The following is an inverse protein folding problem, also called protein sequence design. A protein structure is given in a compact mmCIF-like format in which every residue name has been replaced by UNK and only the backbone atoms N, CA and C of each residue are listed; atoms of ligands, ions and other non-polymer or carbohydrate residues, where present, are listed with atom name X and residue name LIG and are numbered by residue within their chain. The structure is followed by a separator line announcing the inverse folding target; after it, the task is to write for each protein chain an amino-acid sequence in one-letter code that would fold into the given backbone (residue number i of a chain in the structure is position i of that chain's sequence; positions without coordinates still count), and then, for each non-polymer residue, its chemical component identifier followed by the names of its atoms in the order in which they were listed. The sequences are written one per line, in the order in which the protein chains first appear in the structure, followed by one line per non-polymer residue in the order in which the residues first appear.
data_IF_763094912369
#
_entry.id   IF_763094912369
#
_cell.length_a   1.000
_cell.length_b   1.000
_cell.length_c   1.000
_cell.angle_alpha   90.00
_cell.angle_beta   90.00
_cell.angle_gamma   90.00
#
_symmetry.space_group_name_H-M   'P 1'
#
loop_
_entity.id
_entity.type
_entity.pdbx_description
1 polymer ?
#
# COMPACT_ATOMS: atom_id res chain seq x y z
N UNK A 1 -15.02 -20.13 2.87
CA UNK A 1 -14.94 -19.90 1.48
C UNK A 1 -13.62 -20.23 0.90
N UNK A 2 -13.15 -21.39 0.44
CA UNK A 2 -11.67 -21.26 0.18
C UNK A 2 -11.00 -20.16 -0.88
N UNK A 3 -10.20 -19.66 -0.12
CA UNK A 3 -10.11 -18.49 -1.34
C UNK A 3 -9.26 -18.94 -2.93
N UNK A 4 -9.87 -18.35 -4.13
CA UNK A 4 -8.93 -18.84 -5.38
C UNK A 4 -7.37 -18.44 -5.35
N UNK A 5 -6.62 -19.29 -5.77
CA UNK A 5 -5.13 -18.70 -6.22
C UNK A 5 -5.25 -18.24 -7.40
N UNK A 6 -4.12 -17.08 -7.51
CA UNK A 6 -3.83 -16.31 -9.13
C UNK A 6 -2.77 -16.77 -9.45
N UNK A 7 -2.83 -16.95 -10.42
CA UNK A 7 -1.41 -17.55 -11.24
C UNK A 7 -1.57 -16.64 -12.60
N UNK A 8 -0.13 -16.82 -12.89
CA UNK A 8 0.62 -16.33 -14.14
C UNK A 8 -0.37 -14.67 -15.09
N UNK A 9 -0.46 -14.08 -13.99
CA UNK A 9 -1.36 -12.58 -14.23
C UNK A 9 -0.55 -11.70 -14.58
N UNK A 10 -1.27 -10.59 -15.02
CA UNK A 10 -0.51 -9.71 -15.66
C UNK A 10 -0.65 -8.64 -15.33
N UNK A 11 0.20 -7.96 -14.29
CA UNK A 11 0.20 -7.12 -13.27
C UNK A 11 -0.21 -5.90 -13.67
N UNK A 12 -0.59 -5.21 -15.62
CA UNK A 12 -1.16 -4.10 -15.37
C UNK A 12 -2.90 -4.45 -15.58
N UNK A 13 -3.42 -5.66 -15.77
CA UNK A 13 -4.78 -6.09 -15.19
C UNK A 13 -5.30 -5.39 -14.05
N UNK A 14 -4.12 -5.33 -12.94
CA UNK A 14 -4.38 -4.60 -11.45
C UNK A 14 -4.66 -3.83 -11.15
N UNK A 15 -3.14 -2.61 -12.04
CA UNK A 15 -2.83 -1.65 -11.66
C UNK A 15 -3.55 -0.46 -11.79
N UNK A 16 -3.81 0.14 -11.05
CA UNK A 16 -4.86 1.71 -11.52
C UNK A 16 -4.04 2.43 -12.77
N UNK A 17 -4.90 2.61 -13.77
CA UNK A 17 -4.49 3.25 -14.47
C UNK A 17 -3.44 5.30 -14.08
N UNK A 18 -3.80 5.49 -13.44
CA UNK A 18 -3.16 6.78 -13.11
C UNK A 18 -1.63 6.47 -12.64
N UNK A 19 -1.58 5.48 -11.54
CA UNK A 19 -0.32 4.43 -11.25
C UNK A 19 0.48 4.21 -12.67
N UNK A 20 0.24 3.51 -13.58
CA UNK A 20 1.03 3.59 -14.21
C UNK A 20 1.61 4.50 -15.14
N UNK A 21 0.29 5.61 -15.32
CA UNK A 21 0.69 7.02 -16.23
C UNK A 21 1.90 7.49 -15.80
N UNK A 22 2.35 7.58 -14.33
CA UNK A 22 3.21 8.81 -13.75
C UNK A 22 4.35 7.79 -13.46
N UNK A 23 4.63 6.91 -13.40
CA UNK A 23 5.76 5.72 -13.43
C UNK A 23 6.35 5.73 -14.55
N UNK A 24 5.36 5.38 -15.65
CA UNK A 24 5.82 5.70 -17.32
C UNK A 24 6.52 6.76 -17.56
N UNK A 25 6.10 8.14 -17.09
CA UNK A 25 6.41 9.60 -17.45
C UNK A 25 8.48 9.48 -16.30
N UNK A 26 7.89 8.82 -15.19
CA UNK A 26 9.26 9.55 -14.56
C UNK A 26 10.30 8.19 -15.15
N UNK A 27 10.03 7.19 -15.22
CA UNK A 27 10.71 6.10 -16.10
C UNK A 27 11.41 6.88 -17.79
N UNK A 28 11.00 7.98 -18.29
CA UNK A 28 11.59 8.42 -19.04
C UNK A 28 12.15 9.46 -19.24
N UNK A 29 12.72 10.04 -17.93
CA UNK A 29 13.56 10.96 -17.58
C UNK A 29 14.85 10.72 -17.89
N UNK A 30 15.99 10.68 -18.54
CA UNK A 30 17.14 10.24 -18.85
C UNK A 30 17.92 10.28 -17.19
N UNK A 31 18.78 8.73 -17.49
CA UNK A 31 19.77 8.75 -15.86
C UNK A 31 18.60 8.76 -14.76
N UNK A 32 17.52 8.62 -14.67
CA UNK A 32 16.81 8.84 -13.53
C UNK A 32 16.58 7.37 -13.07
N UNK A 33 16.24 6.11 -13.95
CA UNK A 33 16.29 4.98 -13.47
C UNK A 33 17.56 4.07 -13.10
N UNK A 34 18.98 4.51 -13.48
CA UNK A 34 20.26 4.49 -12.83
C UNK A 34 20.58 4.94 -11.76
N UNK A 35 20.45 6.36 -11.42
CA UNK A 35 19.82 6.99 -10.40
C UNK A 35 19.60 5.97 -9.41
N UNK A 36 18.06 5.61 -9.38
CA UNK A 36 17.44 4.88 -8.52
C UNK A 36 17.68 3.81 -8.10
N UNK A 37 18.17 3.25 -9.09
CA UNK A 37 18.85 1.58 -9.07
C UNK A 37 20.03 1.59 -8.31
N UNK A 38 21.24 2.35 -8.58
CA UNK A 38 22.10 2.73 -8.16
C UNK A 38 22.82 3.06 -6.89
N UNK A 39 21.93 3.98 -7.01
CA UNK A 39 22.30 5.24 -5.60
C UNK A 39 21.28 5.12 -4.29
N UNK A 40 20.04 5.15 -4.85
CA UNK A 40 18.79 4.77 -4.03
C UNK A 40 18.83 4.07 -3.23
N UNK A 41 18.25 2.99 -4.38
CA UNK A 41 18.20 1.50 -3.82
C UNK A 41 18.88 0.54 -2.49
N UNK A 42 20.29 0.64 -2.86
CA UNK A 42 21.11 -0.24 -2.13
C UNK A 42 20.92 0.47 -0.60
N UNK A 43 21.15 2.40 -0.50
CA UNK A 43 21.67 2.92 0.56
C UNK A 43 20.18 2.11 1.53
N UNK A 44 19.01 2.73 1.22
CA UNK A 44 17.91 2.33 1.67
C UNK A 44 17.74 1.18 2.22
N UNK A 45 18.19 0.17 1.24
CA UNK A 45 17.69 -1.31 1.75
C UNK A 45 18.91 -1.59 3.12
N UNK A 46 19.92 -0.75 3.05
CA UNK A 46 21.00 -1.44 4.20
C UNK A 46 20.67 -0.60 5.38
N UNK A 47 20.35 0.74 5.09
CA UNK A 47 19.52 1.63 6.06
C UNK A 47 18.21 0.48 6.98
N UNK A 48 17.10 0.63 5.88
CA UNK A 48 15.84 -0.58 6.24
C UNK A 48 16.07 -1.71 7.10
N UNK A 49 17.44 -2.32 7.00
CA UNK A 49 17.94 -3.59 7.42
C UNK A 49 18.56 -3.47 8.45
N UNK A 50 19.09 -2.76 8.64
CA UNK A 50 19.68 -2.42 10.13
C UNK A 50 18.53 -1.44 10.89
N UNK A 51 17.77 -0.46 10.86
CA UNK A 51 16.34 -0.24 11.58
C UNK A 51 15.72 -1.46 11.95
N UNK A 52 15.08 -2.49 10.76
CA UNK A 52 13.93 -3.64 11.50
C UNK A 52 14.85 -4.17 12.36
N UNK A 53 16.11 -4.40 12.22
CA UNK A 53 16.68 -5.56 13.79
C UNK A 53 16.98 -4.91 14.35
N UNK A 54 16.89 -3.74 14.35
CA UNK A 54 17.42 -2.91 15.96
C UNK A 54 16.07 -2.78 16.87
N UNK A 55 15.08 -2.54 16.25
CA UNK A 55 13.68 -1.78 16.90
C UNK A 55 12.44 -2.90 16.80
N UNK A 56 12.66 -3.75 15.97
CA UNK A 56 11.34 -4.41 15.82
C UNK A 56 10.92 -6.18 16.21
N UNK A 57 10.09 -6.54 16.46
CA UNK A 57 9.85 -8.02 16.38
C UNK A 57 9.64 -9.16 15.53
N UNK A 58 10.64 -9.65 15.13
CA UNK A 58 10.89 -10.77 13.71
C UNK A 58 9.36 -11.41 13.87
N UNK A 59 8.36 -11.33 12.96
CA UNK A 59 7.35 -12.61 13.20
C UNK A 59 7.76 -13.51 12.43
N UNK A 60 7.73 -14.96 12.82
CA UNK A 60 7.97 -15.77 12.33
C UNK A 60 7.01 -16.82 11.81
N UNK A 61 7.23 -18.42 11.70
CA UNK A 61 6.63 -19.69 12.40
C UNK A 61 6.74 -19.83 13.61
N UNK A 62 7.81 -19.30 14.32
CA UNK A 62 7.92 -19.92 15.75
C UNK A 62 7.66 -18.84 16.84
N UNK A 63 7.93 -17.63 16.47
CA UNK A 63 7.36 -16.46 17.12
C UNK A 63 6.47 -15.96 17.04
N UNK A 64 5.63 -15.82 15.92
CA UNK A 64 3.85 -15.27 16.13
C UNK A 64 3.84 -15.93 14.63
N UNK A 65 3.07 -17.42 15.02
CA UNK A 65 2.45 -18.16 14.19
C UNK A 65 1.45 -17.87 13.39
N UNK A 66 0.43 -17.73 14.33
CA UNK A 66 -1.05 -16.83 13.83
C UNK A 66 -1.17 -15.91 12.42
N UNK A 67 0.17 -15.01 12.74
CA UNK A 67 0.17 -13.80 12.17
C UNK A 67 1.08 -14.01 11.04
N UNK A 68 1.96 -14.52 11.01
CA UNK A 68 2.80 -14.96 9.95
C UNK A 68 2.48 -16.01 9.10
N UNK A 69 1.36 -16.85 9.21
CA UNK A 69 0.66 -17.90 8.70
C UNK A 69 -0.66 -17.07 7.57
N UNK A 70 -1.07 -15.63 8.17
CA UNK A 70 -2.07 -14.64 7.15
C UNK A 70 -0.82 -14.34 6.22
N UNK A 71 0.58 -14.39 6.60
CA UNK A 71 1.13 -13.41 5.71
C UNK A 71 1.86 -14.78 4.50
N UNK A 72 1.77 -15.79 5.16
CA UNK A 72 1.91 -17.12 3.80
C UNK A 72 0.59 -17.02 3.07
N UNK A 73 -0.61 -16.82 3.72
CA UNK A 73 -1.92 -17.02 2.84
C UNK A 73 -1.91 -16.12 1.94
N UNK A 74 -1.61 -14.72 2.09
CA UNK A 74 -1.61 -14.02 0.82
C UNK A 74 -0.45 -14.30 0.32
N UNK A 75 0.11 -14.22 0.27
CA UNK A 75 1.94 -15.02 -0.59
C UNK A 75 1.09 -16.09 -1.65
N UNK A 76 0.57 -17.02 -0.92
CA UNK A 76 0.14 -18.44 -1.59
C UNK A 76 -1.23 -17.82 -2.57
N UNK A 77 -1.61 -16.44 -2.35
CA UNK A 77 -3.02 -16.55 -3.07
C UNK A 77 -2.35 -15.80 -4.25
N UNK A 78 -1.70 -14.83 -4.27
CA UNK A 78 -0.65 -14.23 -5.18
C UNK A 78 0.38 -14.99 -6.08
N UNK A 79 0.91 -16.13 -5.63
CA UNK A 79 1.70 -16.67 -6.20
C UNK A 79 3.08 -16.39 -5.76
N UNK A 80 3.10 -15.20 -4.96
CA UNK A 80 4.55 -14.98 -4.22
C UNK A 80 5.45 -16.17 -3.44
N UNK A 81 6.73 -16.43 -4.31
CA UNK A 81 7.57 -17.60 -4.21
C UNK A 81 7.94 -17.85 -2.89
N UNK A 82 9.20 -16.46 -2.85
CA UNK A 82 9.84 -16.47 -1.85
C UNK A 82 9.13 -15.19 -1.02
N UNK A 83 8.20 -15.97 0.50
CA UNK A 83 7.79 -15.14 1.83
C UNK A 83 8.55 -14.20 1.84
N UNK A 84 8.35 -12.95 2.19
CA UNK A 84 9.02 -11.92 3.07
C UNK A 84 9.20 -11.79 4.17
N UNK A 85 10.62 -10.96 4.96
CA UNK A 85 10.40 -11.38 6.19
C UNK A 85 9.15 -10.14 6.76
N UNK A 86 8.55 -10.38 7.82
CA UNK A 86 7.65 -9.52 8.35
C UNK A 86 8.38 -9.03 10.12
N UNK A 87 7.97 -7.95 10.29
CA UNK A 87 8.66 -7.38 11.58
C UNK A 87 7.23 -6.83 12.22
N UNK A 88 6.82 -6.65 13.59
CA UNK A 88 6.14 -5.54 14.26
C UNK A 88 6.55 -4.53 14.42
N UNK A 89 6.49 -3.26 14.76
CA UNK A 89 7.22 -1.89 15.27
C UNK A 89 5.87 -1.92 16.50
N UNK A 90 6.61 -1.38 17.59
CA UNK A 90 5.57 -0.44 18.36
C UNK A 90 5.22 0.85 17.97
N UNK A 91 3.56 0.54 17.58
CA UNK A 91 2.70 2.14 16.92
C UNK A 91 1.16 1.82 17.25
N UNK A 92 0.91 2.34 17.95
CA UNK A 92 -0.43 1.83 18.13
C UNK A 92 -1.73 2.14 17.28
N UNK A 93 -1.37 3.72 16.49
CA UNK A 93 -2.67 2.62 14.79
C UNK A 93 -1.62 2.10 13.92
N UNK A 94 -3.23 1.55 13.07
CA UNK A 94 -2.63 0.30 12.25
C UNK A 94 -1.94 0.73 11.33
N UNK A 95 -0.75 0.82 11.58
CA UNK A 95 -0.04 1.33 9.86
C UNK A 95 0.75 -0.28 9.28
N UNK A 96 1.17 -0.01 8.07
CA UNK A 96 2.29 -0.51 7.76
C UNK A 96 3.01 -0.21 6.50
N UNK A 97 3.98 -0.64 6.33
CA UNK A 97 5.24 -0.02 5.42
C UNK A 97 6.20 -1.72 4.91
N UNK A 98 6.43 -1.28 3.54
CA UNK A 98 7.29 -2.49 2.85
C UNK A 98 8.44 -1.63 3.11
N UNK A 99 9.91 -2.36 3.05
CA UNK A 99 11.16 -1.96 2.72
C UNK A 99 12.35 -3.03 1.63
N UNK A 100 13.14 -2.79 1.25
CA UNK A 100 13.32 -3.53 0.41
C UNK A 100 13.00 -4.12 -0.79
N UNK A 101 13.87 -4.29 -2.14
CA UNK A 101 13.60 -4.74 -3.31
C UNK A 101 13.80 -6.24 -3.46
N UNK A 102 14.92 -6.44 -3.53
CA UNK A 102 15.51 -8.22 -3.17
C UNK A 102 14.92 -8.72 -1.92
N UNK A 103 15.83 -7.97 -1.18
CA UNK A 103 15.45 -8.51 0.25
C UNK A 103 13.97 -7.67 1.25
N UNK A 104 13.14 -7.87 0.28
CA UNK A 104 11.95 -7.59 0.86
C UNK A 104 11.48 -7.62 2.03
N UNK A 105 10.80 -6.86 3.29
CA UNK A 105 10.50 -7.06 4.07
C UNK A 105 9.11 -5.98 3.98
N UNK A 106 8.13 -6.53 5.30
CA UNK A 106 7.09 -5.95 5.01
C UNK A 106 7.32 -5.59 7.21
N UNK A 107 6.71 -4.47 7.22
CA UNK A 107 6.58 -3.63 8.51
C UNK A 107 5.51 -3.71 9.34
N UNK A 108 4.37 -3.83 9.93
CA UNK A 108 3.36 -3.97 10.46
C UNK A 108 3.42 -2.88 11.80
N UNK A 109 2.73 -2.27 12.16
CA UNK A 109 2.15 -1.23 13.93
C UNK A 109 1.68 -2.69 14.63
N UNK A 110 2.32 -2.66 15.86
CA UNK A 110 1.17 -3.77 16.82
C UNK A 110 0.00 -3.06 17.02
N UNK A 111 -0.42 -1.90 16.81
CA UNK A 111 -1.98 -1.43 16.89
C UNK A 111 -2.35 -2.50 15.35
N UNK A 112 -1.76 -2.93 14.02
CA UNK A 112 -2.57 -3.44 13.37
C UNK A 112 -2.59 -4.74 13.81
N UNK A 113 -1.79 -5.59 14.19
CA UNK A 113 -1.91 -6.96 14.83
C UNK A 113 -2.69 -6.95 16.07
N UNK A 114 -3.22 -5.86 16.97
CA UNK A 114 -4.11 -6.09 18.07
C UNK A 114 -5.73 -5.27 17.46
N UNK A 115 -5.71 -4.47 16.25
CA UNK A 115 -7.05 -4.58 15.68
C UNK A 115 -7.60 -5.02 14.87
N UNK A 116 -7.04 -5.47 13.95
CA UNK A 116 -7.35 -6.17 12.60
C UNK A 116 -7.59 -7.78 13.00
N UNK A 117 -8.91 -7.98 12.57
CA UNK A 117 -9.07 -9.73 12.55
C UNK A 117 -8.08 -10.43 11.29
N UNK A 118 -8.44 -11.50 11.59
CA UNK A 118 -7.35 -12.50 10.38
C UNK A 118 -7.59 -12.13 9.10
N UNK A 119 -8.57 -11.81 8.29
CA UNK A 119 -8.86 -11.68 7.32
C UNK A 119 -8.45 -10.08 6.93
N UNK A 120 -9.44 -9.19 7.60
CA UNK A 120 -8.23 -8.15 7.94
C UNK A 120 -6.95 -7.66 7.64
N UNK A 121 -6.27 -8.36 8.04
CA UNK A 121 -4.43 -8.84 8.48
C UNK A 121 -3.88 -9.78 6.57
N UNK A 122 -5.25 -10.35 6.62
CA UNK A 122 -4.63 -10.93 5.28
C UNK A 122 -5.02 -9.70 3.78
N UNK A 123 -5.56 -9.13 3.83
CA UNK A 123 -5.86 -7.62 3.07
C UNK A 123 -5.00 -6.76 3.36
N UNK A 124 -4.32 -6.55 4.66
CA UNK A 124 -3.48 -5.63 4.80
C UNK A 124 -2.06 -5.89 4.76
N UNK A 125 -1.69 -7.40 4.66
CA UNK A 125 -0.51 -7.79 4.45
C UNK A 125 0.01 -7.75 2.40
N UNK A 126 -1.61 -8.11 2.57
CA UNK A 126 -1.55 -8.44 0.79
C UNK A 126 -1.75 -7.08 0.65
N UNK A 127 -2.02 -5.65 0.63
CA UNK A 127 -1.40 -4.52 0.34
C UNK A 127 0.26 -4.29 0.52
N UNK A 128 0.25 -4.65 1.28
CA UNK A 128 2.04 -4.68 1.01
C UNK A 128 3.22 -5.51 0.21
N UNK A 129 1.97 -6.48 -0.02
CA UNK A 129 2.42 -7.00 -1.31
C UNK A 129 2.45 -6.83 -2.51
N UNK A 130 1.27 -5.93 -2.38
CA UNK A 130 0.42 -5.03 -3.69
C UNK A 130 2.00 -4.47 -4.19
N UNK A 131 2.34 -3.35 -3.24
CA UNK A 131 3.31 -2.58 -3.51
C UNK A 131 4.91 -3.63 -4.28
N UNK A 132 5.05 -4.61 -3.80
CA UNK A 132 6.37 -5.54 -4.13
C UNK A 132 5.79 -5.91 -5.58
N UNK A 133 4.81 -6.70 -5.56
CA UNK A 133 4.90 -6.93 -7.40
C UNK A 133 4.47 -6.20 -8.17
N UNK A 134 3.90 -4.76 -7.82
CA UNK A 134 3.81 -3.87 -8.72
C UNK A 134 4.95 -2.74 -9.09
N UNK A 135 6.29 -3.49 -8.42
CA UNK A 135 7.46 -2.50 -9.02
C UNK A 135 7.60 -1.07 -7.96
N UNK A 136 6.50 -0.83 -6.91
CA UNK A 136 6.79 0.45 -6.38
C UNK A 136 7.82 1.04 -5.35
N UNK A 137 8.50 -0.18 -4.48
CA UNK A 137 9.66 0.28 -3.97
C UNK A 137 10.52 1.06 -3.50
N UNK A 138 11.47 1.04 -5.39
CA UNK A 138 12.61 1.55 -5.72
C UNK A 138 12.18 2.89 -5.63
N UNK A 139 10.93 3.41 -6.01
CA UNK A 139 10.34 4.91 -5.68
C UNK A 139 9.64 5.28 -4.93
N UNK A 140 8.87 4.52 -4.19
CA UNK A 140 9.22 4.59 -2.61
C UNK A 140 10.33 5.03 -1.76
N UNK A 141 11.34 4.23 -1.74
CA UNK A 141 12.45 4.28 -1.02
C UNK A 141 13.34 5.97 -1.65
N UNK A 142 13.13 6.11 -2.63
CA UNK A 142 13.45 7.66 -3.49
C UNK A 142 13.02 8.64 -2.45
N UNK A 143 11.46 8.68 -2.61
CA UNK A 143 10.86 9.86 -1.73
C UNK A 143 11.02 9.61 -0.06
N UNK A 144 11.09 8.65 0.57
CA UNK A 144 11.67 8.48 1.76
C UNK A 144 12.97 9.16 1.76
N UNK A 145 13.76 9.12 1.07
CA UNK A 145 15.57 9.49 0.80
C UNK A 145 14.95 10.96 0.60
N UNK A 146 14.17 11.45 -0.21
CA UNK A 146 13.84 12.76 -0.32
C UNK A 146 13.54 14.05 0.82
N UNK A 147 12.99 13.19 2.55
CA UNK A 147 12.94 13.42 3.64
C UNK A 147 13.90 12.90 4.62
N UNK A 148 14.84 12.27 4.08
CA UNK A 148 16.04 12.05 4.84
C UNK A 148 17.00 13.38 5.04
N UNK A 149 17.01 13.87 6.64
CA UNK A 149 17.86 15.18 6.82
C UNK A 149 19.00 15.24 6.37
N UNK A 150 19.36 13.83 6.17
CA UNK A 150 21.50 13.33 6.09
C UNK A 150 21.75 13.51 5.15
N UNK A 151 21.02 13.11 3.93
CA UNK A 151 21.95 12.76 2.52
C UNK A 151 21.91 14.50 2.02
N UNK A 152 22.93 14.95 2.12
CA UNK A 152 23.66 15.77 1.98
C UNK A 152 23.96 15.91 0.48
N UNK A 153 23.65 15.33 -0.69
CA UNK A 153 24.24 14.89 -1.94
C UNK A 153 23.72 15.71 -2.85
N UNK A 154 24.67 16.35 -3.99
CA UNK A 154 24.26 17.03 -4.98
C UNK A 154 23.25 16.50 -5.77
N UNK A 155 23.63 14.87 -6.07
CA UNK A 155 22.69 14.38 -6.83
C UNK A 155 20.96 14.22 -6.53
N UNK A 156 20.77 13.85 -4.92
CA UNK A 156 19.96 13.52 -4.58
C UNK A 156 18.86 15.00 -4.49
N UNK A 157 19.47 16.04 -4.21
CA UNK A 157 18.85 17.43 -4.05
C UNK A 157 18.70 17.87 -6.08
N UNK A 158 19.19 17.69 -6.65
CA UNK A 158 18.95 17.95 -8.12
C UNK A 158 17.81 17.00 -8.42
N UNK A 159 17.56 15.75 -8.19
CA UNK A 159 16.56 15.10 -8.32
C UNK A 159 15.33 15.22 -7.35
N UNK A 160 15.40 15.78 -6.52
CA UNK A 160 14.44 16.34 -5.59
C UNK A 160 13.66 17.53 -6.08
N UNK A 161 14.37 18.32 -7.06
CA UNK A 161 13.92 18.99 -7.48
C UNK A 161 12.70 19.11 -8.68
N UNK A 162 13.19 18.22 -9.55
CA UNK A 162 12.86 17.27 -10.37
C UNK A 162 11.82 16.69 -10.46
N UNK A 163 11.71 15.63 -9.91
CA UNK A 163 10.99 14.42 -9.00
C UNK A 163 9.66 14.15 -8.16
N UNK A 164 10.50 15.30 -7.34
CA UNK A 164 9.35 15.36 -5.65
C UNK A 164 8.27 15.63 -5.88
N UNK A 165 7.35 16.19 -6.64
CA UNK A 165 6.32 16.55 -6.87
C UNK A 165 5.20 15.91 -7.43
N UNK A 166 5.56 15.00 -8.83
CA UNK A 166 5.04 13.76 -9.25
C UNK A 166 5.19 12.38 -8.85
N UNK A 167 6.52 12.65 -7.97
CA UNK A 167 6.54 11.26 -7.16
C UNK A 167 5.55 11.22 -6.05
N UNK A 168 5.44 12.58 -5.31
CA UNK A 168 4.25 12.41 -4.09
C UNK A 168 2.96 12.33 -4.73
N UNK A 169 2.25 12.83 -5.93
CA UNK A 169 0.99 12.53 -6.68
C UNK A 169 1.02 10.84 -6.43
N UNK A 170 1.79 10.30 -7.72
CA UNK A 170 2.17 8.97 -7.80
C UNK A 170 2.16 8.01 -6.74
N UNK A 171 2.83 8.02 -5.47
CA UNK A 171 2.68 7.82 -4.44
C UNK A 171 1.32 7.96 -3.81
N UNK A 172 0.28 8.48 -3.69
CA UNK A 172 -1.06 8.62 -3.49
C UNK A 172 -1.84 7.56 -4.07
N UNK A 173 -1.41 7.49 -5.71
CA UNK A 173 -2.10 6.51 -6.60
C UNK A 173 -1.96 4.89 -6.90
N UNK A 174 -0.22 4.64 -6.14
CA UNK A 174 0.05 3.60 -5.71
C UNK A 174 -0.64 2.91 -5.05
N UNK A 175 -0.93 3.79 -3.87
CA UNK A 175 -2.18 2.88 -2.76
C UNK A 175 -3.42 2.63 -3.20
N UNK A 176 -4.00 3.06 -4.44
CA UNK A 176 -5.33 2.86 -5.29
C UNK A 176 -4.78 0.78 -5.43
N UNK A 177 -3.43 0.62 -6.14
CA UNK A 177 -3.21 -0.32 -7.16
C UNK A 177 -3.21 -1.56 -5.81
N UNK A 178 -2.42 -0.96 -4.36
CA UNK A 178 -1.87 -2.29 -3.10
C UNK A 178 -3.36 -2.29 -3.28
N UNK A 179 -4.50 -1.54 -2.96
CA UNK A 179 -5.37 -2.24 -2.39
C UNK A 179 -5.96 -3.00 -2.78
N UNK A 180 -6.38 -2.79 -4.31
CA UNK A 180 -6.84 -3.94 -5.26
C UNK A 180 -6.35 -5.21 -4.90
N UNK A 181 -4.75 -4.94 -4.75
CA UNK A 181 -4.23 -6.48 -4.59
C UNK A 181 -4.35 -7.23 -3.13
N UNK A 182 -4.71 -6.25 -2.25
CA UNK A 182 -5.26 -6.76 -0.59
C UNK A 182 -6.44 -7.21 -0.96
N UNK A 183 -7.75 -6.92 -1.59
CA UNK A 183 -9.14 -7.39 -1.86
C UNK A 183 -8.38 -9.09 -2.75
N UNK A 184 -7.57 -8.97 -3.44
CA UNK A 184 -7.42 -10.06 -4.32
C UNK A 184 -7.07 -11.23 -3.24
N UNK A 185 -6.61 -10.60 -1.90
CA UNK A 185 -5.88 -11.66 -1.21
C UNK A 185 -6.87 -12.00 0.09
N UNK A 186 -7.82 -10.96 0.19
CA UNK A 186 -9.16 -11.33 1.47
C UNK A 186 -10.14 -11.90 0.74
N UNK A 187 -10.66 -11.71 -0.67
CA UNK A 187 -11.14 -12.08 -1.87
C UNK A 187 -12.68 -11.58 -0.93
N UNK A 188 -12.85 -10.19 -0.35
CA UNK A 188 -14.35 -9.94 0.26
C UNK A 188 -13.75 -8.45 0.34
N UNK A 189 -14.60 -7.87 -0.87
CA UNK A 189 -14.61 -5.95 -0.23
C UNK A 189 -15.30 -5.72 0.90
N UNK A 190 -15.87 -6.37 1.52
CA UNK A 190 -16.73 -5.75 3.06
C UNK A 190 -14.96 -5.84 4.04
N UNK A 191 -14.57 -6.56 3.97
CA UNK A 191 -13.19 -7.05 4.56
C UNK A 191 -11.97 -5.80 4.48
N UNK A 192 -12.12 -5.47 3.08
CA UNK A 192 -11.46 -4.66 2.93
C UNK A 192 -11.91 -3.03 3.53
N UNK A 193 -13.10 -2.82 3.00
CA UNK A 193 -13.77 -1.66 3.80
C UNK A 193 -13.92 -1.32 5.43
N UNK A 194 -14.08 -2.28 6.00
CA UNK A 194 -13.78 -2.47 7.57
C UNK A 194 -12.28 -2.18 8.04
N UNK A 195 -11.37 -2.31 7.27
CA UNK A 195 -10.10 -2.14 7.40
C UNK A 195 -9.88 -0.41 7.51
N UNK A 196 -10.33 -0.22 6.36
CA UNK A 196 -10.61 1.29 6.16
C UNK A 196 -11.21 2.24 7.10
N UNK A 197 -12.14 1.85 7.20
CA UNK A 197 -13.17 2.48 8.42
C UNK A 197 -11.96 2.38 9.91
N UNK A 198 -11.97 1.20 9.96
CA UNK A 198 -10.91 1.26 11.63
C UNK A 198 -9.43 2.24 11.27
N UNK A 199 -9.00 2.37 10.23
CA UNK A 199 -7.83 3.34 9.97
C UNK A 199 -8.62 4.74 9.77
N UNK A 200 -9.86 4.58 9.22
CA UNK A 200 -9.98 6.27 9.51
C UNK A 200 -10.48 6.71 10.48
N UNK A 201 -10.45 5.89 11.76
CA UNK A 201 -10.21 6.07 13.01
C UNK A 201 -11.36 5.76 14.10
N UNK A 202 -11.65 4.58 13.53
CA UNK A 202 -12.83 4.27 14.07
C UNK A 202 -12.30 3.64 16.03
N UNK A 203 -12.88 3.94 16.69
CA UNK A 203 -12.12 3.55 18.18
C UNK A 203 -12.64 1.79 18.19
N UNK A 204 -11.42 0.96 18.70
CA UNK A 204 -12.14 -0.53 18.88
C UNK A 204 -13.26 -0.86 19.84
N UNK A 205 -13.91 0.19 20.41
CA UNK A 205 -15.31 0.27 21.23
C UNK A 205 -16.35 0.15 20.56
N UNK A 206 -15.88 0.84 19.42
CA UNK A 206 -17.57 0.76 18.09
C UNK A 206 -17.26 0.12 17.44
N UNK A 207 -16.59 -1.05 17.23
CA UNK A 207 -16.37 -2.55 16.42
C UNK A 207 -17.39 -2.89 15.80
N UNK A 208 -18.53 -3.10 16.70
CA UNK A 208 -19.66 -3.86 16.62
C UNK A 208 -21.00 -2.90 15.84
N UNK A 209 -20.31 -1.56 15.83
CA UNK A 209 -21.29 -0.20 15.10
C UNK A 209 -20.69 0.09 14.23
N UNK A 210 -19.70 -1.14 13.21
CA UNK A 210 -19.45 -0.82 11.73
C UNK A 210 -19.98 -0.84 10.58
N UNK A 211 -20.92 0.60 10.02
CA UNK A 211 -21.74 0.57 8.78
C UNK A 211 -20.85 1.01 7.69
N UNK A 212 -20.71 0.08 6.81
CA UNK A 212 -20.06 0.11 5.48
C UNK A 212 -20.98 1.04 4.33
N UNK A 213 -22.61 0.71 4.77
CA UNK A 213 -22.85 2.00 4.11
C UNK A 213 -22.83 3.37 3.83
N UNK A 214 -22.68 3.76 6.00
CA UNK A 214 -22.80 4.90 6.44
C UNK A 214 -21.03 5.85 5.76
N UNK A 215 -20.35 4.27 5.67
CA UNK A 215 -18.61 4.97 5.51
C UNK A 215 -18.59 5.38 3.71
N UNK A 216 -19.28 4.37 2.73
CA UNK A 216 -19.44 4.77 1.44
C UNK A 216 -19.99 5.98 1.19
N UNK A 217 -21.35 6.13 1.71
CA UNK A 217 -21.60 7.22 1.60
C UNK A 217 -20.96 8.81 1.94
N UNK A 218 -20.27 8.37 2.97
CA UNK A 218 -19.39 9.83 3.35
C UNK A 218 -18.16 9.70 2.19
N UNK A 219 -17.48 8.69 1.37
CA UNK A 219 -16.50 8.69 0.82
C UNK A 219 -17.03 9.56 -0.55
N UNK A 220 -18.04 8.84 -1.08
CA UNK A 220 -18.71 9.31 -2.33
C UNK A 220 -19.41 10.91 -2.05
N UNK A 221 -20.05 11.60 -1.06
CA UNK A 221 -20.10 13.06 -0.52
C UNK A 221 -19.14 13.63 -0.21
N UNK A 222 -17.78 13.05 -0.08
CA UNK A 222 -17.21 13.70 0.48
C UNK A 222 -15.94 13.86 -1.46
N UNK A 223 -16.28 13.47 -2.48
CA UNK A 223 -15.85 13.43 -4.12
C UNK A 223 -16.91 13.75 -4.70
N UNK A 224 -18.15 14.84 -4.37
CA UNK A 224 -18.60 15.27 -4.88
C UNK A 224 -19.19 16.62 -4.03
N UNK A 225 -18.82 16.65 -2.98
CA UNK A 225 -19.29 17.89 -2.19
C UNK A 225 -18.20 19.02 -2.25
N UNK A 226 -17.32 19.09 -3.12
CA UNK A 226 -16.53 20.39 -3.21
C UNK A 226 -17.05 21.03 -4.75
N UNK A 227 -18.05 22.14 -4.64
CA UNK A 227 -18.11 22.56 -5.43
C UNK A 227 -17.73 24.10 -5.59
N UNK A 228 -17.41 24.52 -4.56
CA UNK A 228 -16.87 26.11 -4.55
C UNK A 228 -15.71 26.23 -4.55
N UNK A 229 -14.83 27.52 -5.47
CA UNK A 229 -12.93 27.48 -5.77
C UNK A 229 -12.23 27.19 -4.54
N UNK A 230 -13.29 28.04 -3.49
CA UNK A 230 -12.38 27.46 -2.39
C UNK A 230 -12.39 26.50 -1.41
N UNK A 231 -13.11 24.97 -1.65
CA UNK A 231 -13.13 23.96 -1.30
C UNK A 231 -12.48 23.53 -2.39
N UNK A 232 -12.06 23.64 -3.64
CA UNK A 232 -10.97 22.68 -4.73
C UNK A 232 -10.18 23.18 -4.45
N UNK A 233 -9.51 24.40 -4.01
CA UNK A 233 -8.14 25.02 -3.21
C UNK A 233 -7.77 24.24 -1.79
N UNK A 234 -8.66 24.26 -1.06
CA UNK A 234 -8.39 23.69 0.45
C UNK A 234 -8.29 22.26 0.40
N UNK A 235 -8.77 21.27 -1.33
CA UNK A 235 -8.77 20.31 -0.78
C UNK A 235 -7.23 19.96 -2.01
N UNK A 236 -7.05 20.23 -2.64
CA UNK A 236 -5.48 20.71 -3.59
C UNK A 236 -4.84 20.62 -2.27
N UNK A 237 -4.54 22.03 -1.19
CA UNK A 237 -3.72 22.16 -0.16
C UNK A 237 -3.59 21.31 0.49
N UNK A 238 -4.69 20.42 0.92
CA UNK A 238 -4.99 19.61 1.92
C UNK A 238 -4.01 17.80 1.56
N UNK A 239 -4.41 17.86 0.21
CA UNK A 239 -3.95 16.80 -0.23
C UNK A 239 -1.98 16.98 -0.79
N UNK A 240 -1.65 18.58 -0.82
CA UNK A 240 -0.13 18.25 -0.61
C UNK A 240 0.31 18.48 0.39
N UNK A 241 -0.31 18.40 1.37
CA UNK A 241 0.26 17.91 2.69
C UNK A 241 -0.10 16.66 3.10
N UNK A 242 -0.90 15.38 2.78
CA UNK A 242 -0.80 14.45 3.02
C UNK A 242 0.08 13.47 2.37
N UNK A 243 0.84 12.61 3.10
CA UNK A 243 1.34 11.63 2.27
C UNK A 243 0.90 10.99 1.83
N UNK A 244 -0.01 10.48 2.36
CA UNK A 244 -1.36 9.33 2.16
C UNK A 244 -2.53 9.67 1.57
N UNK A 245 -2.99 9.24 0.92
CA UNK A 245 -4.40 9.71 0.58
C UNK A 245 -5.57 9.07 1.46
N UNK A 246 -6.49 10.05 1.69
CA UNK A 246 -7.33 9.68 2.69
C UNK A 246 -8.15 8.83 2.77
N UNK A 247 -9.02 7.39 3.50
CA UNK A 247 -9.50 6.39 3.81
C UNK A 247 -10.65 6.77 2.87
N UNK A 248 -11.35 7.77 3.04
CA UNK A 248 -12.79 8.01 2.12
C UNK A 248 -12.44 7.80 0.76
N UNK A 249 -11.36 8.57 0.33
CA UNK A 249 -11.07 8.18 -1.42
C UNK A 249 -10.34 6.95 -1.64
N UNK A 250 -9.77 6.08 -0.88
CA UNK A 250 -9.06 4.65 -1.39
C UNK A 250 -10.57 3.71 -1.11
N UNK A 251 -11.77 3.93 0.10
CA UNK A 251 -13.12 3.09 -0.28
C UNK A 251 -13.73 3.72 -1.60
N UNK A 252 -13.91 4.62 -1.74
CA UNK A 252 -14.53 5.06 -2.72
C UNK A 252 -14.05 4.47 -4.40
N UNK A 253 -12.90 4.61 -4.24
CA UNK A 253 -12.41 4.11 -5.97
C UNK A 253 -12.00 2.79 -5.35
N UNK A 254 -11.62 2.12 -4.19
CA UNK A 254 -11.70 0.23 -4.52
C UNK A 254 -13.14 -0.07 -4.44
N UNK A 255 -14.24 0.28 -4.30
CA UNK A 255 -15.69 -0.10 -4.09
C UNK A 255 -16.13 0.44 -5.47
N UNK A 256 -15.62 1.24 -6.09
CA UNK A 256 -15.89 1.69 -7.91
C UNK A 256 -15.43 0.43 -8.69
N UNK A 257 -14.09 0.31 -8.36
CA UNK A 257 -13.46 -0.60 -9.43
C UNK A 257 -13.86 -2.33 -9.25
N UNK A 258 -14.46 -2.84 -7.71
CA UNK A 258 -14.97 -3.43 -7.51
C UNK A 258 -16.82 -3.62 -8.49
N UNK A 259 -16.98 -2.89 -8.02
CA UNK A 259 -18.50 -2.66 -9.04
C UNK A 259 -18.58 -2.67 -10.19
N UNK A 260 -17.62 -2.16 -10.82
CA UNK A 260 -17.20 -1.96 -12.30
C UNK A 260 -17.22 -3.80 -12.86
N UNK A 261 -17.15 -4.75 -12.26
CA UNK A 261 -17.13 -6.09 -12.37
C UNK A 261 -15.38 -6.22 -12.72
N UNK A 262 -14.13 -5.28 -12.58
CA UNK A 262 -12.74 -5.71 -13.18
C UNK A 262 -12.62 -6.51 -11.97
N UNK A 263 -12.47 -6.51 -10.90
CA UNK A 263 -12.08 -7.70 -9.56
C UNK A 263 -12.87 -9.25 -9.94
N UNK A 264 -14.46 -9.40 -10.49
CA UNK A 264 -14.88 -10.72 -11.02
C UNK A 264 -13.74 -11.23 -12.10
N UNK A 265 -13.45 -10.39 -13.35
CA UNK A 265 -12.58 -11.09 -14.50
C UNK A 265 -11.12 -10.88 -13.60
N UNK A 266 -10.98 -10.41 -12.91
CA UNK A 266 -9.30 -10.82 -12.88
C UNK A 266 -9.44 -12.38 -11.89
N UNK A 267 -9.94 -12.82 -11.12
CA UNK A 267 -10.47 -13.45 -10.08
C UNK A 267 -10.33 -14.94 -11.57
N UNK A 268 -11.80 -14.52 -12.17
CA UNK A 268 -11.91 -15.65 -13.02
C UNK A 268 -10.86 -15.76 -14.61
N UNK A 269 -10.34 -15.22 -15.02
CA UNK A 269 -9.14 -14.96 -15.36
C UNK A 269 -7.87 -15.96 -15.26
N UNK A 270 -7.86 -15.50 -13.74
CA UNK A 270 -6.31 -16.28 -13.34
C UNK A 270 -6.12 -17.46 -12.38
N UNK A 271 -7.76 -17.79 -12.12
CA UNK A 271 -7.99 -18.50 -10.97
C UNK A 271 -6.62 -19.61 -11.75
N UNK A 272 -5.73 -19.96 -10.82
CA UNK A 272 -5.18 -21.60 -10.48
C UNK A 272 -6.63 -22.76 -10.65
N UNK A 273 -6.56 -23.70 -11.54
CA UNK A 273 -7.18 -24.84 -11.93
C UNK A 273 -7.06 -25.74 -10.85
#
# INVERSE_FOLDING_TARGET
MLKRRLRNYDINDIKHPEDCEILDGLNKIPFFKGFLNNTIVPIREAYNEVESYGDGWNITAQSSPQIYQCLKEACGILGVKKVPKLTSEWFYAPTSFSAGNENFRIVISSGAIDLFEKEELIFFLGHELGHYICGHKPYQMLLEALYMPFIDNPSVKMWSTIVKVPLLDWYRKSDFTADRVGVLCCQNIDVALRVMIKRAGLPKKCYNEINIKAFLKQAFDFENHHVGNLDKIAKALSLRSCEYPWMVQRAAYLYEWYRSGEYQKIINKYKAI
#
